data_IF_406105600625
#
_entry.id   IF_406105600625
#
_cell.length_a   1.000
_cell.length_b   1.000
_cell.length_c   1.000
_cell.angle_alpha   90.00
_cell.angle_beta   90.00
_cell.angle_gamma   90.00
#
_symmetry.space_group_name_H-M   'P 1'
#
loop_
_entity.id
_entity.type
_entity.pdbx_description
1 polymer ?
#
# COMPACT_ATOMS: atom_id res chain seq x y z
N UNK A 1 -43.47 3.69 -9.73
CA UNK A 1 -42.20 3.90 -8.68
C UNK A 1 -41.02 5.07 -8.98
N UNK A 2 -40.12 5.40 -8.67
CA UNK A 2 -39.01 6.07 -8.84
C UNK A 2 -37.78 5.38 -8.45
N UNK A 3 -36.81 5.23 -9.51
CA UNK A 3 -36.04 3.94 -9.01
C UNK A 3 -35.29 4.63 -7.66
N UNK A 4 -34.77 3.97 -7.14
CA UNK A 4 -33.76 3.75 -6.36
C UNK A 4 -32.55 4.12 -6.90
N UNK A 5 -31.73 4.80 -6.03
CA UNK A 5 -30.34 5.08 -6.14
C UNK A 5 -29.69 4.83 -4.99
N UNK A 6 -28.31 3.74 -5.37
CA UNK A 6 -26.91 3.46 -4.27
C UNK A 6 -25.95 3.91 -5.05
N UNK A 7 -25.01 3.97 -3.87
CA UNK A 7 -23.23 4.39 -4.40
C UNK A 7 -22.88 3.25 -3.52
N UNK A 8 -22.25 2.60 -4.74
CA UNK A 8 -20.70 1.65 -4.35
C UNK A 8 -19.61 1.89 -4.38
N UNK A 9 -18.82 1.73 -3.03
CA UNK A 9 -17.15 1.73 -3.39
C UNK A 9 -16.72 0.39 -3.98
N UNK A 10 -16.10 0.32 -4.67
CA UNK A 10 -15.33 -1.24 -5.61
C UNK A 10 -13.59 -0.80 -5.57
N UNK A 11 -13.16 -1.54 -4.65
CA UNK A 11 -11.47 -1.64 -4.89
C UNK A 11 -11.38 -2.38 -6.27
N UNK A 12 -11.01 -1.69 -7.24
CA UNK A 12 -10.72 -2.16 -8.50
C UNK A 12 -9.23 -2.42 -8.24
N UNK A 13 -8.23 -2.52 -7.74
CA UNK A 13 -6.86 -2.78 -7.28
C UNK A 13 -6.26 -2.10 -6.04
N UNK A 14 -5.42 -3.19 -5.64
CA UNK A 14 -4.50 -2.97 -4.59
C UNK A 14 -3.27 -3.06 -5.08
N UNK A 15 -2.36 -2.05 -4.52
CA UNK A 15 -1.36 -1.51 -5.42
C UNK A 15 -0.12 -1.72 -4.03
N UNK A 16 0.45 -2.44 -4.12
CA UNK A 16 1.65 -3.28 -3.77
C UNK A 16 2.87 -2.38 -3.21
N UNK A 17 3.46 -1.96 -1.75
CA UNK A 17 4.69 -1.15 -1.60
C UNK A 17 5.67 -1.30 -2.34
N UNK A 18 6.45 -0.94 -2.49
CA UNK A 18 8.47 -1.33 -2.93
C UNK A 18 8.71 -1.00 -1.95
N UNK A 19 10.21 -1.44 -1.98
CA UNK A 19 11.41 -1.14 -0.73
C UNK A 19 12.39 0.31 -0.92
N UNK A 20 12.38 0.76 0.06
CA UNK A 20 13.32 2.06 0.31
C UNK A 20 14.47 1.49 1.26
N UNK A 21 15.63 2.23 1.06
CA UNK A 21 16.84 1.96 2.21
C UNK A 21 16.96 3.20 2.61
N UNK A 22 17.26 3.05 4.23
CA UNK A 22 18.44 3.81 5.11
C UNK A 22 19.25 3.48 5.69
N UNK A 23 20.47 4.40 5.43
CA UNK A 23 21.27 4.02 5.80
C UNK A 23 21.96 4.30 6.97
N UNK A 24 22.41 3.53 8.31
CA UNK A 24 22.52 3.77 9.58
C UNK A 24 24.18 3.90 10.17
N UNK A 25 25.05 4.64 9.92
CA UNK A 25 26.49 4.78 10.39
C UNK A 25 26.59 4.17 11.99
N UNK A 26 25.42 4.16 12.96
CA UNK A 26 25.26 3.39 13.85
C UNK A 26 25.38 1.83 14.30
N UNK A 27 24.55 1.55 13.50
CA UNK A 27 24.50 0.31 13.46
C UNK A 27 25.70 -0.47 12.14
N UNK A 28 25.99 -1.49 12.80
CA UNK A 28 27.15 -2.21 12.58
C UNK A 28 26.66 -2.63 11.08
N UNK A 29 27.63 -2.41 9.94
CA UNK A 29 28.14 -3.27 8.73
C UNK A 29 27.23 -4.57 8.21
N UNK A 30 26.02 -4.71 7.43
CA UNK A 30 25.51 -6.37 7.37
C UNK A 30 24.22 -6.74 8.13
N UNK A 31 23.89 -5.64 8.88
CA UNK A 31 22.54 -5.32 9.85
C UNK A 31 21.73 -4.89 9.05
N UNK A 32 19.99 -5.17 9.10
CA UNK A 32 19.28 -4.71 8.35
C UNK A 32 18.03 -5.13 9.26
N UNK A 33 17.20 -4.10 9.34
CA UNK A 33 16.21 -3.85 10.28
C UNK A 33 14.99 -3.53 9.20
N UNK A 34 13.58 -4.18 9.31
CA UNK A 34 12.66 -3.11 9.45
C UNK A 34 12.34 -1.82 10.06
N UNK A 35 12.15 -0.48 9.14
CA UNK A 35 12.17 0.75 10.04
C UNK A 35 10.48 0.79 10.09
N UNK A 36 10.25 0.94 8.75
CA UNK A 36 8.69 0.74 8.74
C UNK A 36 7.85 -0.60 7.18
N UNK A 37 7.33 -0.82 7.76
CA UNK A 37 6.51 -2.09 7.02
C UNK A 37 5.62 -1.52 5.52
N UNK A 38 5.69 -0.61 5.20
CA UNK A 38 4.60 0.46 4.25
C UNK A 38 3.53 0.24 4.44
N UNK A 39 1.97 0.18 3.33
CA UNK A 39 1.11 0.39 3.51
C UNK A 39 0.73 0.11 1.71
N UNK A 40 -0.31 -0.71 1.78
CA UNK A 40 -0.63 -1.14 0.45
C UNK A 40 -1.29 0.52 -0.15
N UNK A 41 -1.33 0.90 -1.43
CA UNK A 41 -2.11 1.68 -2.51
C UNK A 41 -3.35 1.12 -2.73
N UNK A 42 -4.36 1.98 -3.33
CA UNK A 42 -5.54 1.28 -3.63
C UNK A 42 -5.74 1.90 -4.90
N UNK A 43 -6.51 1.54 -6.06
CA UNK A 43 -7.86 2.16 -7.09
C UNK A 43 -8.81 1.83 -6.56
N UNK A 44 -9.42 3.03 -6.75
CA UNK A 44 -10.95 2.83 -6.19
C UNK A 44 -11.98 3.36 -7.33
N UNK A 45 -12.94 2.62 -7.54
CA UNK A 45 -14.32 3.09 -7.98
C UNK A 45 -15.14 3.27 -7.09
N UNK A 46 -15.80 4.40 -7.50
CA UNK A 46 -17.16 4.70 -7.14
C UNK A 46 -18.34 4.48 -8.24
N UNK A 47 -18.65 3.97 -7.83
CA UNK A 47 -20.21 3.03 -8.75
C UNK A 47 -21.52 3.47 -8.46
N UNK A 48 -22.34 4.10 -9.53
CA UNK A 48 -24.04 4.27 -9.31
C UNK A 48 -24.71 3.23 -9.42
N UNK A 49 -25.37 2.68 -9.07
CA UNK A 49 -26.62 1.54 -9.53
C UNK A 49 -27.80 2.20 -9.08
N UNK A 50 -28.88 2.18 -10.10
CA UNK A 50 -29.92 2.58 -10.58
C UNK A 50 -30.89 1.26 -10.44
N UNK A 51 -31.78 1.13 -9.22
CA UNK A 51 -32.38 -0.31 -8.95
C UNK A 51 -34.34 -0.03 -9.29
N UNK A 52 -35.05 -1.01 -9.67
CA UNK A 52 -36.40 -0.36 -9.52
C UNK A 52 -37.01 -1.69 -9.21
N UNK A 53 -37.57 -2.21 -7.94
CA UNK A 53 -37.96 -2.89 -7.59
C UNK A 53 -37.18 -4.31 -7.02
N UNK A 54 -35.89 -3.58 -6.09
CA UNK A 54 -34.72 -4.84 -6.27
C UNK A 54 -33.92 -5.02 -7.22
N UNK A 55 -34.31 -4.85 -8.70
CA UNK A 55 -33.23 -5.20 -9.37
C UNK A 55 -32.45 -4.23 -9.81
N UNK A 56 -30.97 -4.47 -10.75
CA UNK A 56 -30.40 -3.37 -10.85
C UNK A 56 -31.20 -3.47 -12.50
N UNK A 57 -31.28 -2.00 -12.90
CA UNK A 57 -31.25 -1.49 -13.97
C UNK A 57 -30.26 -0.63 -15.03
N UNK A 58 -29.76 -0.04 -14.57
CA UNK A 58 -28.28 0.93 -14.63
C UNK A 58 -27.34 1.01 -13.61
N UNK A 59 -26.11 1.00 -14.13
CA UNK A 59 -24.60 1.17 -13.15
C UNK A 59 -23.89 1.95 -14.45
N UNK A 60 -23.00 3.34 -13.17
CA UNK A 60 -22.16 3.47 -14.07
C UNK A 60 -21.29 4.44 -13.23
N UNK A 61 -19.64 4.09 -13.40
CA UNK A 61 -18.48 4.52 -12.96
C UNK A 61 -18.83 6.18 -12.32
N UNK A 62 -18.82 6.76 -11.49
CA UNK A 62 -19.01 8.33 -10.90
C UNK A 62 -17.56 8.75 -10.72
N UNK A 63 -16.62 7.94 -10.54
CA UNK A 63 -15.46 8.44 -10.26
C UNK A 63 -14.01 7.30 -9.87
N UNK A 64 -13.19 7.41 -10.41
CA UNK A 64 -11.91 6.62 -9.75
C UNK A 64 -11.30 7.58 -9.31
N UNK A 65 -10.48 7.06 -8.63
CA UNK A 65 -9.47 7.79 -7.23
C UNK A 65 -8.14 6.70 -7.19
N UNK A 66 -7.52 7.51 -6.63
CA UNK A 66 -6.00 6.73 -6.85
C UNK A 66 -5.33 7.25 -5.30
N UNK A 67 -4.85 6.03 -4.60
CA UNK A 67 -3.91 6.40 -3.49
C UNK A 67 -3.29 5.50 -3.28
N UNK A 68 -1.48 6.11 -3.50
CA UNK A 68 -0.38 5.49 -3.91
C UNK A 68 -0.10 4.58 -2.32
N UNK A 69 0.54 3.71 -2.50
CA UNK A 69 1.13 2.96 -1.81
C UNK A 69 2.02 3.48 -1.01
N UNK A 70 2.37 3.63 0.60
CA UNK A 70 3.41 3.75 1.38
C UNK A 70 5.04 2.64 1.56
N UNK A 71 5.87 3.18 1.09
CA UNK A 71 7.06 2.18 0.65
C UNK A 71 7.20 1.12 1.93
N UNK A 72 7.94 0.39 2.11
CA UNK A 72 8.62 -0.19 3.20
C UNK A 72 10.04 0.35 3.36
N UNK A 73 10.77 0.92 4.30
CA UNK A 73 11.50 1.11 4.86
C UNK A 73 12.63 0.14 5.36
N UNK A 74 14.01 0.07 4.97
CA UNK A 74 14.49 -1.07 5.50
C UNK A 74 15.63 0.03 6.02
N UNK A 75 15.93 -0.22 7.14
CA UNK A 75 17.30 0.41 7.74
C UNK A 75 18.30 -0.44 7.96
N UNK A 76 19.63 -0.17 7.19
CA UNK A 76 20.73 -0.80 7.23
C UNK A 76 22.05 -0.41 7.97
N UNK A 77 22.65 -1.25 8.22
CA UNK A 77 23.79 -0.99 9.34
C UNK A 77 25.00 -0.67 7.84
N UNK A 78 25.71 0.53 8.07
CA UNK A 78 26.61 0.94 7.44
C UNK A 78 28.15 1.46 8.05
N UNK A 79 27.94 1.14 9.62
CA UNK A 79 28.82 1.44 10.86
C UNK A 79 29.96 0.23 10.72
N UNK A 80 31.36 0.58 10.87
CA UNK A 80 32.44 -0.15 11.18
C UNK A 80 32.04 -1.82 11.87
N UNK A 81 32.21 -3.26 10.77
CA UNK A 81 31.98 -4.01 11.21
C UNK A 81 33.06 -4.40 12.83
N UNK A 82 32.29 -5.44 13.43
CA UNK A 82 32.58 -5.79 15.10
C UNK A 82 34.40 -6.58 14.59
N UNK A 83 35.33 -5.86 14.55
CA UNK A 83 36.42 -6.95 14.40
C UNK A 83 36.48 -8.42 14.82
N UNK A 84 36.17 -9.04 14.03
CA UNK A 84 35.51 -10.94 14.70
C UNK A 84 37.41 -10.85 14.69
N UNK A 85 37.61 -10.51 16.30
CA UNK A 85 38.89 -11.13 16.77
C UNK A 85 39.03 -12.71 16.01
N UNK A 86 39.77 -13.48 15.12
CA UNK A 86 39.76 -15.13 15.21
C UNK A 86 41.24 -15.11 15.95
N UNK A 87 40.42 -15.80 17.18
CA UNK A 87 42.18 -16.09 17.70
C UNK A 87 42.40 -17.23 17.36
N UNK A 88 43.85 -17.36 17.20
CA UNK A 88 44.94 -18.33 16.08
C UNK A 88 44.52 -19.97 16.93
#
# INVERSE_FOLDING_TARGET
>A
EMPEIKINRVIKEVVKPGTTYEDDPEIEAGKEFIKYDGKDGFRILVERDLRKNGKLIGQEVISEDYYPPEDRIILRGVGKPLQTYSNP
#
